data_IF_034929424990
#
_entry.id   IF_034929424990
#
_cell.length_a   1.000
_cell.length_b   1.000
_cell.length_c   1.000
_cell.angle_alpha   90.00
_cell.angle_beta   90.00
_cell.angle_gamma   90.00
#
_symmetry.space_group_name_H-M   'P 1'
#
loop_
_entity.id
_entity.type
_entity.pdbx_description
1 polymer ?
#
# COMPACT_ATOMS: atom_id res chain seq x y z
N UNK A 1 -18.48 -17.00 -18.39
CA UNK A 1 -16.69 -16.79 -19.17
C UNK A 1 -17.55 -15.21 -19.65
N UNK A 2 -16.64 -14.33 -19.12
CA UNK A 2 -16.79 -12.74 -19.00
C UNK A 2 -15.53 -12.59 -19.94
N UNK A 3 -15.74 -12.12 -21.19
CA UNK A 3 -14.36 -11.66 -21.99
C UNK A 3 -14.67 -10.35 -22.24
N UNK A 4 -13.86 -9.67 -22.41
CA UNK A 4 -13.71 -8.32 -23.56
C UNK A 4 -12.50 -8.07 -23.91
N UNK A 5 -12.14 -6.87 -24.90
CA UNK A 5 -11.05 -6.22 -24.91
C UNK A 5 -10.92 -4.87 -24.75
N UNK A 6 -9.81 -3.96 -23.98
CA UNK A 6 -9.08 -2.98 -24.01
C UNK A 6 -8.70 -2.38 -25.10
N UNK A 7 -8.96 -1.65 -25.92
CA UNK A 7 -8.68 -1.41 -27.25
C UNK A 7 -8.14 -0.16 -27.79
N UNK A 8 -7.12 0.50 -28.70
CA UNK A 8 -6.67 1.68 -28.28
C UNK A 8 -6.31 2.26 -27.79
N UNK A 9 -5.23 1.59 -26.80
CA UNK A 9 -4.64 1.93 -25.78
C UNK A 9 -3.16 2.46 -26.03
N UNK A 10 -2.57 2.81 -25.18
CA UNK A 10 -0.82 2.72 -24.92
C UNK A 10 -0.51 1.74 -23.48
N UNK A 11 -0.90 0.83 -24.40
CA UNK A 11 -0.08 -0.20 -23.50
C UNK A 11 1.47 -0.14 -22.77
N UNK A 12 1.19 -0.41 -21.78
CA UNK A 12 2.57 -0.20 -20.95
C UNK A 12 2.77 -1.33 -20.28
N UNK A 13 3.53 -2.52 -21.32
CA UNK A 13 4.50 -3.47 -20.95
C UNK A 13 5.52 -3.44 -19.66
N UNK A 14 6.27 -4.70 -19.57
CA UNK A 14 7.33 -4.51 -18.55
C UNK A 14 8.17 -4.05 -19.12
N UNK A 15 8.78 -4.18 -21.12
CA UNK A 15 9.63 -3.72 -21.17
C UNK A 15 9.26 -2.37 -21.97
N UNK A 16 8.21 -1.99 -23.01
CA UNK A 16 8.08 -1.35 -23.79
C UNK A 16 6.68 -0.85 -23.64
N UNK A 17 6.45 0.94 -24.54
CA UNK A 17 5.01 1.05 -24.79
C UNK A 17 4.76 1.07 -26.09
N UNK A 18 3.35 0.01 -26.17
CA UNK A 18 3.31 -0.21 -27.38
C UNK A 18 1.38 0.57 -27.64
N UNK A 19 0.98 1.19 -29.02
CA UNK A 19 -0.01 0.98 -29.26
C UNK A 19 -0.51 -0.29 -29.59
N UNK A 20 -2.01 -0.78 -28.83
CA UNK A 20 -2.04 -2.17 -28.58
C UNK A 20 -3.61 -2.29 -28.27
N UNK A 21 -3.84 -3.33 -27.65
CA UNK A 21 -4.92 -4.12 -26.91
C UNK A 21 -4.91 -4.88 -26.26
N UNK A 22 -5.45 -5.07 -25.11
CA UNK A 22 -5.63 -6.26 -24.18
C UNK A 22 -7.00 -6.65 -24.00
N UNK A 23 -6.61 -8.29 -24.67
CA UNK A 23 -7.82 -9.04 -24.38
C UNK A 23 -7.72 -9.70 -22.97
N UNK A 24 -9.21 -9.46 -22.44
CA UNK A 24 -8.85 -9.95 -20.75
C UNK A 24 -10.20 -11.52 -20.70
N UNK A 25 -10.21 -12.27 -20.28
CA UNK A 25 -10.52 -13.19 -20.14
C UNK A 25 -10.68 -14.04 -18.60
N UNK A 26 -11.76 -14.28 -18.08
CA UNK A 26 -12.01 -14.85 -17.10
C UNK A 26 -10.90 -14.05 -15.96
N UNK A 27 -10.77 -12.50 -15.60
CA UNK A 27 -10.03 -12.33 -15.07
C UNK A 27 -8.63 -11.70 -15.24
N UNK A 28 -8.64 -12.88 -16.10
CA UNK A 28 -6.70 -12.93 -16.38
C UNK A 28 -6.60 -11.97 -17.92
N UNK A 29 -5.31 -11.95 -18.08
CA UNK A 29 -4.76 -10.98 -19.48
C UNK A 29 -4.56 -12.30 -20.29
N UNK A 30 -5.76 -12.55 -21.55
CA UNK A 30 -5.97 -13.20 -21.97
C UNK A 30 -4.73 -13.17 -23.24
N UNK A 31 -4.40 -12.36 -23.78
CA UNK A 31 -3.49 -11.56 -24.45
C UNK A 31 -3.24 -10.53 -24.69
N UNK A 32 -2.22 -9.57 -25.31
CA UNK A 32 -1.54 -8.31 -25.62
C UNK A 32 -0.86 -8.42 -26.72
N UNK A 33 -1.54 -7.56 -27.65
CA UNK A 33 -1.37 -7.49 -28.81
C UNK A 33 -1.16 -5.72 -29.35
N UNK A 34 -0.29 -5.57 -30.77
CA UNK A 34 0.04 -4.46 -31.45
C UNK A 34 -1.18 -4.02 -32.48
N UNK A 35 -1.29 -2.77 -32.41
CA UNK A 35 -2.41 -2.49 -33.36
C UNK A 35 -4.19 -2.66 -32.58
N UNK A 36 -5.39 -1.93 -33.15
CA UNK A 36 -6.18 -2.01 -32.92
C UNK A 36 -7.23 -3.00 -33.63
N UNK A 37 -7.91 -3.27 -32.55
CA UNK A 37 -8.86 -4.45 -32.88
C UNK A 37 -10.44 -3.69 -33.31
N UNK A 38 -10.81 -4.67 -34.86
CA UNK A 38 -12.01 -3.76 -34.90
C UNK A 38 -13.42 -4.82 -33.89
N UNK A 39 -14.09 -3.82 -33.42
CA UNK A 39 -15.23 -4.41 -32.50
C UNK A 39 -15.73 -5.08 -33.49
N UNK A 40 -16.61 -6.57 -32.91
CA UNK A 40 -17.19 -7.48 -33.46
C UNK A 40 -18.53 -7.44 -32.60
N UNK A 41 -19.72 -7.96 -32.96
CA UNK A 41 -21.32 -7.99 -32.36
C UNK A 41 -20.74 -9.02 -31.11
N UNK A 42 -19.61 -10.06 -30.89
CA UNK A 42 -19.72 -11.04 -30.57
C UNK A 42 -18.64 -11.01 -29.12
N UNK A 43 -18.04 -9.74 -29.15
CA UNK A 43 -16.76 -9.16 -28.00
C UNK A 43 -17.10 -7.08 -27.52
N UNK A 44 -17.46 -7.73 -26.45
CA UNK A 44 -17.48 -6.76 -25.61
C UNK A 44 -16.17 -5.71 -25.70
N UNK A 45 -16.09 -4.30 -26.19
CA UNK A 45 -15.00 -3.64 -26.99
C UNK A 45 -14.83 -2.51 -25.98
N UNK A 46 -14.08 -2.00 -25.34
CA UNK A 46 -13.78 -1.01 -24.51
C UNK A 46 -12.84 0.11 -25.20
N UNK A 47 -12.88 1.09 -25.27
CA UNK A 47 -12.63 2.35 -26.37
C UNK A 47 -11.38 2.85 -25.16
N UNK A 48 -10.57 3.06 -25.29
CA UNK A 48 -9.27 3.19 -24.43
C UNK A 48 -8.64 5.19 -24.55
N UNK A 49 -9.42 5.68 -26.17
CA UNK A 49 -9.20 6.75 -26.45
C UNK A 49 -7.72 7.08 -26.92
N UNK A 50 -6.80 6.32 -27.04
CA UNK A 50 -5.48 6.66 -26.91
C UNK A 50 -4.27 7.11 -25.15
N UNK A 51 -5.66 6.36 -24.61
CA UNK A 51 -4.78 6.89 -23.31
C UNK A 51 -4.09 5.04 -23.17
N UNK A 52 -3.20 5.85 -21.32
CA UNK A 52 -1.94 5.04 -21.27
C UNK A 52 -3.26 3.73 -20.27
N UNK A 53 -2.60 2.85 -20.73
CA UNK A 53 -3.04 1.27 -20.11
C UNK A 53 -1.87 0.59 -19.62
N UNK A 54 -1.95 0.90 -17.85
CA UNK A 54 -0.65 0.45 -16.95
C UNK A 54 -1.33 -0.88 -16.10
N UNK A 55 -0.26 -1.19 -15.56
CA UNK A 55 -0.87 -2.21 -14.52
C UNK A 55 -1.08 -1.73 -13.60
N UNK A 56 -1.97 -2.66 -12.73
CA UNK A 56 -2.34 -2.14 -11.46
C UNK A 56 -1.24 -2.12 -10.06
N UNK A 57 -1.03 -0.62 -9.95
CA UNK A 57 -0.20 -0.41 -8.99
C UNK A 57 -0.32 -1.26 -7.31
N UNK A 58 0.82 -1.90 -6.97
CA UNK A 58 1.08 -2.03 -5.73
C UNK A 58 1.91 -0.85 -4.44
N UNK A 59 0.50 -1.12 -3.64
CA UNK A 59 1.25 0.03 -2.72
C UNK A 59 1.48 -1.04 -1.06
N UNK A 60 3.50 -1.32 -0.98
CA UNK A 60 3.69 -2.13 0.50
C UNK A 60 2.82 -1.32 1.89
N UNK A 61 2.81 -0.12 1.57
CA UNK A 61 2.97 0.89 3.25
C UNK A 61 2.03 2.27 2.60
N UNK A 62 0.67 1.95 3.49
CA UNK A 62 0.46 3.29 3.23
C UNK A 62 -0.30 3.01 5.05
N UNK A 63 -0.01 4.60 5.39
CA UNK A 63 -1.09 5.41 6.62
C UNK A 63 -2.00 5.39 6.76
N UNK A 64 -2.64 5.57 5.78
CA UNK A 64 -4.05 6.28 5.35
C UNK A 64 -5.18 5.46 6.09
N UNK A 65 -5.25 4.50 6.33
CA UNK A 65 -6.17 3.86 6.92
C UNK A 65 -6.32 4.34 8.20
N UNK A 66 -5.13 4.26 9.37
CA UNK A 66 -5.20 4.92 10.68
C UNK A 66 -6.14 6.35 10.66
N UNK A 67 -6.01 7.23 9.31
CA UNK A 67 -6.15 8.52 9.17
C UNK A 67 -7.99 8.31 9.32
N UNK A 68 -8.09 7.37 8.73
CA UNK A 68 -9.75 7.36 8.28
C UNK A 68 -10.53 6.32 9.46
N UNK A 69 -9.51 5.85 10.09
CA UNK A 69 -10.24 4.94 11.24
C UNK A 69 -10.30 6.29 12.47
N UNK A 70 -9.18 6.99 12.67
CA UNK A 70 -9.38 8.57 13.53
C UNK A 70 -9.53 9.50 12.92
N UNK A 71 -10.47 10.22 12.21
CA UNK A 71 -10.64 11.52 11.51
C UNK A 71 -10.60 12.53 11.91
N UNK A 72 -10.70 12.80 12.91
CA UNK A 72 -10.30 13.77 13.77
C UNK A 72 -9.34 13.26 15.31
N UNK A 73 -8.65 14.52 15.52
CA UNK A 73 -8.11 14.06 17.08
C UNK A 73 -9.44 13.66 18.60
N UNK A 74 -9.20 12.70 19.09
CA UNK A 74 -9.92 12.09 19.96
C UNK A 74 -12.10 11.47 19.60
N UNK A 75 -11.95 11.32 18.04
CA UNK A 75 -12.80 11.05 17.47
C UNK A 75 -12.71 9.38 16.58
N UNK A 76 -13.34 8.49 17.13
CA UNK A 76 -13.00 7.48 16.24
C UNK A 76 -14.28 6.92 16.16
N UNK A 77 -14.32 6.21 14.87
CA UNK A 77 -15.93 5.41 14.33
C UNK A 77 -15.98 4.39 15.28
N UNK A 78 -17.46 4.63 15.74
CA UNK A 78 -18.55 3.51 16.45
C UNK A 78 -18.00 1.90 15.92
N UNK A 79 -17.95 1.99 14.55
CA UNK A 79 -17.31 0.92 13.83
C UNK A 79 -16.33 1.39 12.90
N UNK A 80 -15.39 -0.04 11.96
CA UNK A 80 -14.08 0.32 11.51
C UNK A 80 -14.20 0.30 10.12
N UNK A 81 -15.55 -0.55 9.58
CA UNK A 81 -15.66 -0.89 7.66
C UNK A 81 -16.07 0.57 7.28
N UNK A 82 -16.83 1.44 7.84
CA UNK A 82 -16.91 2.65 6.85
C UNK A 82 -15.59 3.49 6.79
N UNK A 83 -14.52 3.71 7.51
CA UNK A 83 -13.34 3.86 7.10
C UNK A 83 -12.89 3.25 6.05
N UNK A 84 -12.55 1.79 6.05
CA UNK A 84 -12.28 1.10 4.85
C UNK A 84 -12.82 1.25 3.85
N UNK A 85 -13.76 1.57 3.38
CA UNK A 85 -14.68 1.80 2.35
C UNK A 85 -14.46 3.04 1.94
N UNK A 86 -13.98 4.56 3.00
CA UNK A 86 -13.25 5.69 2.72
C UNK A 86 -12.23 5.52 1.72
N UNK A 87 -11.13 4.78 2.91
CA UNK A 87 -9.98 3.98 2.38
C UNK A 87 -9.85 3.62 1.18
N UNK A 88 -10.64 2.96 0.71
CA UNK A 88 -10.45 1.70 -0.68
C UNK A 88 -10.82 2.82 -1.42
N UNK A 89 -11.94 3.56 -1.73
CA UNK A 89 -12.26 4.41 -2.84
C UNK A 89 -11.21 5.36 -2.98
N UNK A 90 -10.13 5.64 -2.44
CA UNK A 90 -9.21 6.50 -2.29
C UNK A 90 -8.17 6.04 -3.25
N UNK A 91 -7.63 4.69 -2.61
CA UNK A 91 -7.15 3.38 -3.15
C UNK A 91 -6.98 3.52 -4.33
N UNK A 92 -8.48 3.30 -4.96
CA UNK A 92 -8.59 2.62 -6.64
C UNK A 92 -8.76 4.30 -7.20
N UNK A 93 -9.04 5.20 -6.33
CA UNK A 93 -8.90 6.59 -7.39
C UNK A 93 -7.77 6.94 -7.69
N UNK A 94 -6.38 6.50 -7.20
CA UNK A 94 -4.88 6.11 -7.50
C UNK A 94 -4.69 5.60 -8.12
N UNK A 95 -4.72 4.70 -8.59
CA UNK A 95 -5.08 3.36 -9.64
C UNK A 95 -4.02 2.23 -8.76
N UNK A 96 -4.03 2.10 -7.51
CA UNK A 96 -3.96 1.22 -6.58
C UNK A 96 -4.66 -0.15 -6.88
N UNK A 97 -4.41 -1.12 -6.86
CA UNK A 97 -5.34 -2.13 -7.03
C UNK A 97 -4.94 -3.65 -5.83
N UNK A 98 -4.11 -3.39 -5.40
CA UNK A 98 -3.79 -4.27 -4.01
C UNK A 98 -2.59 -3.13 -3.36
N UNK A 99 -3.07 -3.36 -1.51
CA UNK A 99 -2.56 -2.16 -1.06
C UNK A 99 -2.25 -3.15 0.50
N UNK A 100 -1.26 -2.62 1.20
CA UNK A 100 -0.79 -3.07 2.23
C UNK A 100 -0.91 -2.38 3.74
N UNK A 101 -2.20 -2.42 4.28
CA UNK A 101 -2.93 -0.99 5.38
C UNK A 101 -1.47 -1.53 6.19
N UNK A 102 -0.79 -0.25 6.85
CA UNK A 102 -0.49 -0.46 7.55
C UNK A 102 -0.41 -0.09 9.41
N UNK A 103 -0.86 -0.95 9.92
CA UNK A 103 -0.99 -0.65 11.53
C UNK A 103 0.36 -0.85 12.41
N UNK A 104 -0.04 0.41 13.22
CA UNK A 104 0.97 0.33 14.17
C UNK A 104 1.15 -0.88 15.36
N UNK A 105 1.55 -1.40 15.83
CA UNK A 105 1.79 -2.42 17.01
C UNK A 105 2.69 -1.95 17.71
N UNK A 106 2.26 -1.44 18.85
CA UNK A 106 2.78 -0.69 19.80
C UNK A 106 3.09 0.88 19.71
N UNK A 107 3.02 1.75 20.18
CA UNK A 107 2.75 3.31 20.39
C UNK A 107 2.95 4.11 21.84
N UNK A 108 4.19 5.04 21.71
CA UNK A 108 4.30 5.57 22.74
C UNK A 108 3.55 7.03 23.43
N UNK A 109 2.99 7.60 22.18
CA UNK A 109 2.43 8.52 22.58
C UNK A 109 0.79 8.44 22.38
N UNK A 110 -0.23 7.39 21.80
CA UNK A 110 -0.89 8.00 21.14
C UNK A 110 -1.55 6.02 21.57
N UNK A 111 -2.27 6.10 23.08
CA UNK A 111 -3.05 4.76 23.45
C UNK A 111 -4.44 4.74 22.44
N UNK A 112 -4.98 5.83 21.72
CA UNK A 112 -5.39 5.25 21.08
C UNK A 112 -5.45 4.45 20.03
N UNK A 113 -4.37 4.49 19.09
CA UNK A 113 -4.14 3.47 17.81
C UNK A 113 -3.53 2.25 18.52
N UNK A 114 -3.34 2.07 19.81
CA UNK A 114 -3.45 0.33 20.18
C UNK A 114 -4.95 0.04 20.28
N UNK A 115 -5.64 0.86 21.11
CA UNK A 115 -6.92 0.46 21.16
C UNK A 115 -7.75 0.06 19.96
N UNK A 116 -7.60 0.52 18.23
CA UNK A 116 -7.63 0.38 16.98
C UNK A 116 -6.95 -0.57 16.83
N UNK A 117 -5.81 -1.23 17.29
CA UNK A 117 -5.18 -1.92 16.16
C UNK A 117 -5.86 -3.08 16.47
N UNK A 118 -6.28 -3.83 16.80
CA UNK A 118 -7.33 -5.11 17.34
C UNK A 118 -8.97 -5.35 16.13
N UNK A 119 -9.55 -4.20 16.42
CA UNK A 119 -10.32 -3.43 15.80
C UNK A 119 -10.34 -3.04 14.01
N UNK A 120 -9.47 -2.44 13.75
CA UNK A 120 -8.57 -2.50 12.34
C UNK A 120 -8.52 -4.05 11.35
N UNK A 121 -7.56 -5.09 12.52
CA UNK A 121 -7.20 -6.01 11.42
C UNK A 121 -8.79 -6.71 11.76
N UNK A 122 -9.59 -6.79 12.45
CA UNK A 122 -11.26 -7.66 12.65
C UNK A 122 -11.82 -7.26 11.63
N UNK A 123 -11.50 -5.89 10.99
CA UNK A 123 -12.80 -5.03 10.28
C UNK A 123 -11.95 -5.03 8.48
N UNK A 124 -10.71 -5.68 8.46
CA UNK A 124 -9.89 -5.83 7.42
C UNK A 124 -10.49 -7.37 7.13
N UNK A 125 -10.65 -7.89 7.71
CA UNK A 125 -10.68 -9.65 7.57
C UNK A 125 -12.59 -9.94 7.39
N UNK A 126 -13.09 -8.45 8.02
CA UNK A 126 -14.85 -8.95 7.65
C UNK A 126 -14.59 -8.21 6.51
N UNK A 127 -14.36 -7.16 5.95
CA UNK A 127 -14.46 -6.67 4.41
C UNK A 127 -13.34 -7.00 3.81
N UNK A 128 -12.96 -7.96 3.50
CA UNK A 128 -12.26 -8.58 2.82
C UNK A 128 -13.09 -9.95 2.34
N UNK A 129 -13.73 -11.28 3.74
CA UNK A 129 -14.11 -12.09 3.47
C UNK A 129 -16.12 -11.72 2.91
N UNK A 130 -16.03 -10.66 3.03
CA UNK A 130 -17.64 -10.25 2.41
C UNK A 130 -17.27 -9.44 1.15
N UNK A 131 -16.19 -9.36 0.31
CA UNK A 131 -16.41 -8.97 -1.49
C UNK A 131 -16.44 -7.69 -1.04
N UNK A 132 -16.51 -6.67 -0.17
CA UNK A 132 -17.03 -5.67 -0.41
C UNK A 132 -16.03 -4.21 -0.61
N UNK A 133 -14.81 -4.99 -0.66
CA UNK A 133 -13.43 -4.43 -0.77
C UNK A 133 -13.17 -3.86 -2.81
N UNK A 134 -12.91 -2.79 -2.93
CA UNK A 134 -12.66 -2.34 -4.68
C UNK A 134 -10.91 -3.11 -5.06
N UNK A 135 -10.24 -2.64 -3.68
CA UNK A 135 -8.57 -3.40 -3.68
C UNK A 135 -8.68 -4.48 -3.09
N UNK A 136 -7.32 -5.41 -3.41
CA UNK A 136 -7.06 -5.92 -2.68
C UNK A 136 -6.04 -5.56 -1.28
N UNK A 137 -6.70 -5.29 -0.27
CA UNK A 137 -6.56 -5.34 1.19
C UNK A 137 -5.47 -6.04 1.74
N UNK A 138 -4.36 -6.14 2.18
CA UNK A 138 -3.64 -6.73 2.57
C UNK A 138 -2.93 -6.51 4.11
N UNK A 139 -1.63 -7.05 4.95
CA UNK A 139 -1.98 -6.24 6.38
C UNK A 139 -0.55 -6.13 6.55
N UNK A 140 -0.40 -4.90 6.75
CA UNK A 140 1.39 -4.63 7.41
C UNK A 140 1.81 -4.43 8.71
N UNK A 141 2.02 -5.24 9.66
CA UNK A 141 2.73 -4.74 10.47
C UNK A 141 3.43 -4.30 11.01
N UNK A 142 3.78 -2.47 11.82
CA UNK A 142 4.52 -1.83 11.89
C UNK A 142 5.03 -1.73 13.69
N UNK A 143 5.94 -3.18 13.38
CA UNK A 143 6.53 -3.61 15.23
C UNK A 143 7.55 -2.15 15.97
N UNK A 144 6.87 -1.51 16.66
CA UNK A 144 7.16 -0.43 17.03
C UNK A 144 8.62 -1.28 18.42
N UNK A 145 9.43 -1.87 18.12
CA UNK A 145 10.67 -2.73 19.16
C UNK A 145 10.87 -1.80 19.98
N UNK A 146 11.00 -0.62 20.79
CA UNK A 146 10.84 0.19 21.96
C UNK A 146 9.30 0.03 22.91
N UNK A 147 8.32 -0.59 22.09
CA UNK A 147 7.56 -0.73 23.02
C UNK A 147 7.06 -1.84 23.74
N UNK A 148 7.42 -2.07 25.11
CA UNK A 148 7.61 -3.34 26.19
C UNK A 148 6.53 -4.05 25.90
N UNK A 149 4.97 -3.58 25.35
CA UNK A 149 4.08 -4.67 25.18
C UNK A 149 4.28 -5.06 23.21
N UNK A 150 5.08 -4.63 22.73
CA UNK A 150 4.81 -4.75 21.24
C UNK A 150 4.72 -6.34 21.11
N UNK A 151 5.51 -6.98 21.64
CA UNK A 151 5.18 -8.77 21.91
C UNK A 151 3.71 -9.68 22.17
N UNK A 152 3.02 -8.39 22.95
CA UNK A 152 2.05 -8.89 23.41
C UNK A 152 0.65 -8.38 22.74
N UNK A 153 0.94 -7.56 22.00
CA UNK A 153 0.17 -7.04 20.90
C UNK A 153 0.30 -7.23 19.34
N UNK A 154 1.58 -8.10 18.84
CA UNK A 154 1.87 -8.52 18.04
C UNK A 154 1.37 -10.34 17.98
N UNK A 155 1.46 -11.02 18.79
CA UNK A 155 1.34 -12.31 18.57
C UNK A 155 -0.08 -12.58 18.74
N UNK A 156 -0.78 -12.32 19.34
CA UNK A 156 -2.30 -12.52 18.92
C UNK A 156 -2.81 -11.86 17.41
N UNK A 157 -2.14 -11.05 16.54
CA UNK A 157 -2.60 -10.90 15.37
C UNK A 157 -1.86 -10.95 14.59
N UNK A 158 -1.04 -12.03 15.02
CA UNK A 158 0.45 -12.46 14.04
C UNK A 158 -0.28 -13.56 13.32
N UNK A 159 -1.57 -14.24 13.33
CA UNK A 159 -1.86 -16.18 13.00
C UNK A 159 -3.08 -15.41 11.75
N UNK A 160 -3.38 -14.07 11.46
CA UNK A 160 -4.21 -13.21 10.45
C UNK A 160 -3.86 -14.00 8.96
N UNK A 161 -4.77 -14.17 8.33
CA UNK A 161 -4.29 -14.78 6.73
C UNK A 161 -4.13 -13.84 6.05
N UNK A 162 -4.40 -12.32 5.91
CA UNK A 162 -3.86 -11.18 5.38
C UNK A 162 -2.70 -10.43 5.98
N UNK A 163 -1.85 -11.10 7.04
CA UNK A 163 -0.79 -10.86 7.10
C UNK A 163 0.92 -11.26 6.05
N UNK A 164 0.92 -10.39 5.56
CA UNK A 164 1.92 -10.43 4.44
C UNK A 164 3.12 -9.61 4.23
N UNK A 165 3.13 -8.85 5.42
CA UNK A 165 4.60 -8.07 5.28
C UNK A 165 4.84 -7.30 7.06
N UNK A 166 5.61 -7.35 7.47
CA UNK A 166 5.89 -6.79 8.69
C UNK A 166 7.32 -5.81 8.44
N UNK A 167 7.23 -4.82 9.19
CA UNK A 167 8.39 -3.78 9.68
C UNK A 167 8.80 -4.04 11.04
N UNK A 168 9.96 -3.66 11.21
CA UNK A 168 10.54 -2.98 12.77
C UNK A 168 10.94 -1.31 12.53
N UNK A 169 10.32 -0.81 13.53
CA UNK A 169 10.52 0.74 13.96
C UNK A 169 11.30 0.77 15.00
N UNK A 170 11.58 2.03 15.85
CA UNK A 170 12.58 2.54 16.56
C UNK A 170 12.02 3.80 15.93
N UNK A 171 11.02 4.82 17.09
CA UNK A 171 10.98 5.66 16.79
C UNK A 171 11.31 6.78 17.88
N UNK A 172 12.33 5.67 18.72
CA UNK A 172 12.99 6.88 19.74
C UNK A 172 13.66 7.62 19.66
N UNK A 173 13.44 9.25 20.33
CA UNK A 173 14.52 10.13 19.66
C UNK A 173 15.79 9.94 19.78
N UNK A 174 16.61 10.31 18.99
CA UNK A 174 17.90 9.89 18.61
C UNK A 174 17.87 8.95 17.74
N UNK A 175 17.20 7.98 17.26
CA UNK A 175 17.42 7.05 16.35
C UNK A 175 16.58 7.24 15.09
N UNK A 176 17.21 6.30 13.90
CA UNK A 176 16.26 6.37 12.54
C UNK A 176 15.73 7.86 12.37
N UNK A 177 14.84 7.64 12.18
CA UNK A 177 13.70 9.05 11.92
C UNK A 177 14.27 9.94 12.78
N UNK A 178 14.00 10.03 13.74
CA UNK A 178 14.36 11.09 14.73
C UNK A 178 15.79 11.64 15.25
N UNK A 179 16.41 11.49 14.69
CA UNK A 179 18.01 11.54 14.74
C UNK A 179 18.49 12.84 15.13
N UNK A 180 17.43 13.77 14.76
CA UNK A 180 17.50 15.01 15.06
C UNK A 180 16.09 15.71 16.71
N UNK A 181 17.00 15.46 17.40
CA UNK A 181 15.87 15.53 18.91
C UNK A 181 15.06 16.86 18.86
N UNK A 182 15.66 18.09 18.23
CA UNK A 182 15.30 19.47 17.79
C UNK A 182 13.40 18.69 17.41
N UNK A 183 13.67 18.13 15.82
CA UNK A 183 12.91 17.71 15.23
C UNK A 183 11.85 17.19 15.69
N UNK A 184 11.85 16.21 16.65
CA UNK A 184 10.96 15.40 17.18
C UNK A 184 10.64 16.31 18.11
N UNK A 185 11.37 17.29 19.34
CA UNK A 185 10.84 18.10 20.00
C UNK A 185 9.34 18.94 19.40
N UNK A 186 9.69 19.52 17.85
CA UNK A 186 8.89 20.34 17.12
C UNK A 186 7.85 19.83 16.79
N UNK A 187 7.72 18.28 16.51
CA UNK A 187 6.53 17.78 15.89
C UNK A 187 5.52 17.66 16.97
N UNK A 188 5.63 17.17 18.40
CA UNK A 188 5.27 16.66 19.29
C UNK A 188 4.68 17.77 20.18
N UNK A 189 5.57 19.36 19.90
CA UNK A 189 5.56 20.14 20.34
C UNK A 189 3.57 20.39 20.21
N UNK A 190 2.89 20.40 19.37
CA UNK A 190 1.31 20.49 19.31
C UNK A 190 0.54 19.68 20.28
N UNK A 191 1.18 18.41 20.81
CA UNK A 191 0.33 17.65 21.48
C UNK A 191 0.52 17.85 22.96
N UNK A 192 2.19 18.47 23.13
CA UNK A 192 2.36 18.20 24.59
C UNK A 192 3.66 19.44 24.62
N UNK A 193 3.51 20.42 25.79
CA UNK A 193 4.66 21.38 25.87
C UNK A 193 5.91 21.26 26.81
N UNK A 194 6.97 20.75 26.69
CA UNK A 194 7.92 20.12 27.32
C UNK A 194 8.78 21.66 27.86
N UNK A 195 8.90 21.66 29.20
CA UNK A 195 10.30 22.56 29.69
C UNK A 195 11.75 21.75 29.05
N UNK A 196 12.67 21.83 29.27
CA UNK A 196 13.93 21.87 28.48
C UNK A 196 14.57 20.10 29.90
N UNK A 197 13.93 20.20 30.66
CA UNK A 197 14.67 19.52 31.86
C UNK A 197 13.03 18.17 31.70
N UNK A 198 12.10 18.84 31.30
CA UNK A 198 11.12 17.40 31.30
C UNK A 198 11.02 16.81 29.95
N UNK A 199 11.76 17.59 28.70
CA UNK A 199 12.09 16.79 27.85
C UNK A 199 13.64 16.01 27.99
N UNK A 200 14.44 16.53 28.17
CA UNK A 200 15.60 15.61 28.86
C UNK A 200 15.45 14.63 29.62
N UNK A 201 14.42 14.19 31.09
CA UNK A 201 13.85 13.23 31.36
C UNK A 201 13.50 12.47 30.65
N UNK A 202 12.28 12.41 30.16
CA UNK A 202 11.90 12.02 28.89
C UNK A 202 12.13 11.00 27.90
N UNK A 203 13.26 11.95 27.29
CA UNK A 203 14.06 11.31 26.42
C UNK A 203 14.99 9.89 27.07
N UNK A 204 15.49 10.59 28.25
CA UNK A 204 16.54 9.26 28.82
C UNK A 204 15.37 8.38 29.42
N UNK A 205 13.72 8.44 29.82
CA UNK A 205 13.23 7.71 30.20
C UNK A 205 13.06 6.25 28.92
N UNK A 206 12.73 7.15 27.69
CA UNK A 206 12.71 6.22 26.79
C UNK A 206 13.72 5.22 25.87
N UNK A 207 14.75 6.20 26.47
CA UNK A 207 16.03 5.32 25.65
C UNK A 207 16.38 4.45 26.81
N UNK A 208 16.12 4.25 27.95
CA UNK A 208 16.23 3.13 28.82
C UNK A 208 15.28 2.10 29.12
N UNK A 209 13.92 1.98 28.58
CA UNK A 209 12.91 1.57 28.19
C UNK A 209 13.04 0.95 26.80
N UNK A 210 13.50 1.38 25.79
CA UNK A 210 14.14 0.76 24.47
C UNK A 210 15.19 0.19 24.62
N UNK A 211 16.28 0.31 25.27
CA UNK A 211 17.53 -0.68 25.83
C UNK A 211 16.94 -1.70 26.51
N UNK A 212 15.70 -1.57 27.34
CA UNK A 212 15.46 -3.07 28.33
C UNK A 212 14.61 -3.62 26.99
N UNK A 213 14.18 -3.58 25.99
CA UNK A 213 13.09 -4.61 25.76
C UNK A 213 13.86 -4.54 23.88
N UNK A 214 14.34 -3.93 23.26
CA UNK A 214 14.07 -3.33 21.95
C UNK A 214 14.50 -4.47 21.06
N UNK A 215 16.01 -4.83 21.80
CA UNK A 215 16.51 -5.82 20.92
C UNK A 215 15.95 -7.53 21.35
N UNK A 216 14.94 -7.57 22.21
CA UNK A 216 14.33 -8.90 22.26
C UNK A 216 13.12 -8.80 21.37
N UNK A 217 12.45 -7.71 21.29
CA UNK A 217 11.42 -7.61 20.52
C UNK A 217 11.79 -7.63 19.05
N UNK A 218 12.92 -7.32 18.75
CA UNK A 218 12.92 -7.37 17.33
C UNK A 218 13.51 -8.90 16.94
N UNK A 219 14.51 -9.35 18.11
CA UNK A 219 14.30 -10.68 16.68
C UNK A 219 13.67 -11.84 17.51
N UNK A 220 12.76 -11.79 18.30
CA UNK A 220 11.55 -12.08 18.24
C UNK A 220 10.37 -12.14 17.05
N UNK A 221 10.18 -10.62 16.37
CA UNK A 221 9.42 -11.02 15.19
C UNK A 221 10.25 -11.35 13.71
N UNK A 222 11.43 -10.64 14.12
CA UNK A 222 12.41 -11.39 13.05
C UNK A 222 12.47 -13.43 13.02
N UNK A 223 12.41 -13.92 14.28
CA UNK A 223 12.85 -15.28 14.15
C UNK A 223 11.21 -15.46 13.47
N UNK A 224 9.63 -15.03 14.37
CA UNK A 224 8.77 -15.55 13.68
C UNK A 224 8.20 -15.31 12.00
N UNK A 225 9.01 -13.85 11.63
CA UNK A 225 8.82 -13.55 10.06
C UNK A 225 9.78 -14.28 9.21
N UNK A 226 10.79 -15.54 9.53
CA UNK A 226 12.08 -16.35 9.04
C UNK A 226 11.00 -17.54 9.09
N UNK A 227 10.37 -18.08 10.04
CA UNK A 227 9.81 -19.30 10.28
C UNK A 227 8.88 -19.79 9.39
N UNK A 228 8.15 -18.31 8.92
CA UNK A 228 6.85 -18.28 8.17
C UNK A 228 7.09 -17.42 6.86
N UNK A 229 8.18 -17.15 6.78
CA UNK A 229 8.27 -16.86 5.23
C UNK A 229 7.79 -15.38 5.17
N UNK A 230 7.57 -14.68 5.84
CA UNK A 230 6.94 -13.24 5.71
C UNK A 230 8.34 -12.38 5.37
N UNK A 231 8.03 -11.42 4.55
CA UNK A 231 8.63 -10.43 4.13
C UNK A 231 8.78 -9.50 5.01
N UNK A 232 9.90 -8.62 4.98
CA UNK A 232 10.17 -7.66 6.50
C UNK A 232 10.55 -6.39 5.03
N UNK A 233 10.07 -5.60 5.28
CA UNK A 233 10.29 -4.13 5.00
C UNK A 233 11.26 -3.24 5.72
N UNK A 234 11.70 -1.73 5.16
CA UNK A 234 12.25 -0.79 5.44
C UNK A 234 11.72 0.12 5.12
N UNK A 235 11.32 1.50 5.54
CA UNK A 235 10.07 2.19 4.73
C UNK A 235 10.57 3.15 4.04
N UNK A 236 10.04 3.83 2.99
CA UNK A 236 9.68 5.16 2.11
C UNK A 236 8.62 5.01 1.48
N UNK A 237 8.07 6.34 1.83
CA UNK A 237 6.52 7.09 0.95
C UNK A 237 6.98 7.52 -0.24
N UNK A 238 5.86 7.68 -1.36
CA UNK A 238 5.59 8.39 -2.43
C UNK A 238 4.57 8.12 -2.97
N UNK A 239 4.17 9.36 -3.66
CA UNK A 239 2.98 9.31 -4.45
C UNK A 239 3.11 8.83 -5.46
N UNK A 240 2.19 7.05 -5.93
CA UNK A 240 2.63 6.55 -7.00
C UNK A 240 2.55 6.38 -8.45
N UNK A 241 1.30 7.23 -9.02
CA UNK A 241 1.29 7.39 -9.69
C UNK A 241 1.65 8.84 -10.67
N UNK A 242 2.19 9.74 -9.91
CA UNK A 242 2.82 11.33 -10.51
C UNK A 242 4.08 10.99 -11.06
N UNK A 243 5.04 10.16 -9.96
CA UNK A 243 6.08 10.04 -9.97
C UNK A 243 6.60 9.16 -10.79
N UNK A 244 6.26 8.22 -11.75
CA UNK A 244 6.59 7.22 -12.86
C UNK A 244 6.17 7.60 -13.79
N UNK A 245 5.39 8.62 -14.28
CA UNK A 245 4.92 9.79 -15.01
C UNK A 245 6.57 11.07 -15.06
N UNK A 246 6.97 11.42 -13.85
CA UNK A 246 7.69 12.51 -13.84
C UNK A 246 9.07 11.79 -13.93
N UNK A 247 9.59 10.56 -13.33
CA UNK A 247 10.77 9.63 -13.60
C UNK A 247 10.98 9.75 -15.16
N UNK A 248 9.84 9.48 -15.80
CA UNK A 248 9.40 9.36 -17.22
C UNK A 248 10.45 10.10 -18.47
N UNK A 249 9.08 11.65 -18.22
CA UNK A 249 9.32 13.39 -18.11
C UNK A 249 10.73 13.92 -17.71
N UNK A 250 11.49 13.41 -17.17
CA UNK A 250 12.66 13.99 -16.40
C UNK A 250 13.68 13.06 -16.89
N UNK A 251 13.42 12.23 -17.94
CA UNK A 251 14.11 11.22 -18.72
C UNK A 251 15.41 10.20 -17.72
N UNK A 252 14.98 10.15 -16.47
CA UNK A 252 15.84 9.26 -15.45
C UNK A 252 15.31 8.13 -15.59
N UNK A 253 14.43 7.74 -16.29
CA UNK A 253 14.08 6.25 -16.76
C UNK A 253 13.13 5.92 -17.84
N UNK A 254 12.83 5.18 -18.88
CA UNK A 254 11.90 4.52 -19.52
C UNK A 254 10.48 4.85 -18.61
N UNK A 255 9.48 5.08 -19.03
CA UNK A 255 8.06 4.53 -18.55
C UNK A 255 7.68 3.46 -18.29
N UNK A 256 8.37 2.13 -18.52
CA UNK A 256 8.12 0.90 -18.83
C UNK A 256 8.86 0.49 -17.05
N UNK A 257 10.11 1.14 -17.03
CA UNK A 257 10.86 0.84 -15.44
C UNK A 257 10.17 1.91 -14.55
N UNK A 258 9.45 2.71 -14.69
CA UNK A 258 8.96 3.58 -13.99
C UNK A 258 7.91 2.83 -13.21
N UNK A 259 7.11 2.21 -14.29
CA UNK A 259 6.11 2.00 -14.29
C UNK A 259 6.35 0.36 -13.18
N UNK A 260 7.20 -0.24 -13.35
CA UNK A 260 7.80 -1.57 -12.45
C UNK A 260 8.02 -0.97 -11.10
N UNK A 261 8.69 -0.13 -10.74
CA UNK A 261 8.69 0.43 -9.97
C UNK A 261 7.67 0.83 -8.71
N UNK A 262 6.52 0.86 -9.10
CA UNK A 262 5.55 0.71 -8.42
C UNK A 262 4.18 -0.30 -9.04
N UNK A 263 4.55 -1.25 -9.75
CA UNK A 263 3.71 -2.60 -10.38
C UNK A 263 4.46 -4.06 -9.69
N UNK A 264 5.43 -4.23 -10.49
CA UNK A 264 5.99 -5.41 -10.61
C UNK A 264 6.73 -6.02 -9.60
N UNK A 265 8.00 -4.84 -8.89
CA UNK A 265 8.88 -4.94 -8.67
C UNK A 265 8.61 -5.23 -7.21
N UNK A 266 7.23 -4.15 -6.53
CA UNK A 266 7.03 -4.51 -5.25
C UNK A 266 6.18 -5.82 -5.44
N UNK A 267 4.99 -6.12 -5.74
CA UNK A 267 5.03 -7.54 -5.98
C UNK A 267 5.26 -8.27 -6.20
N UNK A 268 6.23 -8.76 -6.36
CA UNK A 268 7.12 -9.78 -6.74
C UNK A 268 8.18 -10.05 -5.11
N UNK A 269 8.58 -8.46 -4.74
CA UNK A 269 9.21 -8.50 -3.58
C UNK A 269 8.65 -9.39 -1.86
N UNK A 270 7.06 -9.55 -2.46
CA UNK A 270 6.00 -9.66 -1.76
C UNK A 270 5.86 -11.45 -1.78
N UNK A 271 6.27 -11.50 -2.70
CA UNK A 271 5.39 -12.69 -3.14
C UNK A 271 4.25 -13.04 -4.07
N UNK A 272 3.39 -11.99 -4.63
CA UNK A 272 2.12 -11.73 -5.40
C UNK A 272 2.99 -11.57 -6.73
N UNK A 273 3.46 -13.31 -7.45
CA UNK A 273 3.61 -13.08 -8.56
C UNK A 273 2.49 -12.82 -10.32
N UNK A 274 1.39 -12.89 -9.21
CA UNK A 274 0.59 -13.01 -10.85
C UNK A 274 -0.51 -11.75 -11.01
N UNK A 275 -0.02 -10.55 -10.53
CA UNK A 275 -0.06 -9.35 -11.03
C UNK A 275 1.02 -8.76 -10.90
N UNK A 276 0.77 -7.16 -11.15
CA UNK A 276 2.00 -6.13 -11.37
C UNK A 276 2.27 -6.22 -12.97
N UNK A 277 1.94 -6.76 -13.66
CA UNK A 277 2.47 -6.98 -15.12
C UNK A 277 1.67 -6.46 -16.36
N UNK A 278 1.27 -5.70 -17.37
CA UNK A 278 0.27 -6.40 -18.42
C UNK A 278 0.79 -7.56 -19.23
N UNK A 279 0.69 -8.94 -19.30
CA UNK A 279 1.26 -10.09 -19.68
C UNK A 279 0.38 -11.32 -19.96
N UNK A 280 0.21 -11.84 -20.70
CA UNK A 280 -0.59 -13.20 -21.04
C UNK A 280 -0.57 -13.86 -19.57
N UNK A 281 -1.67 -15.08 -19.26
CA UNK A 281 -1.99 -15.38 -18.08
C UNK A 281 -1.76 -14.85 -16.56
N UNK A 282 -1.68 -13.31 -16.37
CA UNK A 282 -1.60 -12.79 -15.29
C UNK A 282 -2.43 -11.96 -14.87
N UNK A 283 -2.99 -11.92 -13.67
CA UNK A 283 -4.25 -10.88 -13.25
C UNK A 283 -4.67 -9.85 -14.48
N UNK A 284 -5.59 -9.60 -14.59
CA UNK A 284 -5.93 -8.02 -15.09
C UNK A 284 -6.47 -7.19 -14.56
N UNK A 285 -5.10 -6.68 -13.36
CA UNK A 285 -5.09 -5.81 -12.72
C UNK A 285 -4.40 -4.25 -13.61
N UNK A 286 -5.42 -3.52 -13.93
CA UNK A 286 -4.96 -2.30 -14.89
C UNK A 286 -6.00 -1.08 -14.54
N UNK A 287 -4.96 0.09 -15.08
CA UNK A 287 -5.29 1.24 -14.72
C UNK A 287 -4.85 2.13 -16.05
N UNK A 288 -6.49 2.69 -16.67
CA UNK A 288 -6.41 3.57 -17.65
C UNK A 288 -5.94 4.91 -17.08
N UNK A 289 -4.98 5.47 -17.78
CA UNK A 289 -4.61 6.95 -17.18
C UNK A 289 -4.54 7.80 -18.65
N UNK A 290 -5.23 8.88 -18.51
CA UNK A 290 -4.87 10.05 -19.51
C UNK A 290 -4.72 10.92 -19.09
N UNK A 291 -3.59 11.42 -19.84
CA UNK A 291 -2.15 12.09 -19.66
C UNK A 291 -2.55 13.60 -20.22
N UNK A 292 -2.85 14.51 -19.43
CA UNK A 292 -2.91 15.71 -19.93
C UNK A 292 -2.17 16.93 -19.19
N UNK A 293 -1.49 17.49 -20.11
CA UNK A 293 -1.04 19.14 -19.46
C UNK A 293 0.25 18.66 -18.43
N UNK A 294 1.06 18.06 -18.51
CA UNK A 294 2.08 16.42 -17.58
C UNK A 294 1.40 16.39 -16.22
N UNK A 295 -0.29 15.95 -16.22
CA UNK A 295 -0.64 15.14 -15.28
C UNK A 295 -1.53 14.38 -15.57
N UNK A 296 -1.03 13.22 -15.13
CA UNK A 296 -1.93 11.59 -15.09
C UNK A 296 -3.16 11.93 -14.45
N UNK A 297 -4.16 11.23 -14.83
CA UNK A 297 -5.62 11.13 -14.45
C UNK A 297 -5.78 9.92 -14.12
N UNK A 298 -6.24 8.93 -13.25
CA UNK A 298 -6.85 7.78 -13.44
C UNK A 298 -8.23 8.00 -14.37
N UNK A 299 -8.72 7.15 -15.73
CA UNK A 299 -10.13 7.12 -15.68
C UNK A 299 -10.81 6.42 -15.43
N UNK A 300 -10.21 5.07 -15.82
CA UNK A 300 -10.96 3.40 -14.91
C UNK A 300 -9.88 2.48 -14.25
N UNK A 301 -10.23 1.77 -13.55
CA UNK A 301 -9.69 0.47 -12.52
C UNK A 301 -9.72 -0.78 -12.56
N UNK A 302 -9.34 -1.40 -13.31
CA UNK A 302 -9.67 -2.98 -13.13
C UNK A 302 -8.72 -3.76 -11.88
N UNK A 303 -9.74 -4.28 -11.55
CA UNK A 303 -9.15 -5.66 -10.50
C UNK A 303 -9.85 -7.14 -10.96
N UNK A 304 -8.61 -7.84 -11.28
CA UNK A 304 -9.54 -9.82 -11.76
C UNK A 304 -10.05 -9.47 -12.98
N UNK A 305 -10.35 -8.11 -14.01
CA UNK A 305 -10.65 -8.14 -14.95
C UNK A 305 -12.22 -7.45 -14.73
N UNK A 306 -12.27 -6.86 -13.68
CA UNK A 306 -13.63 -6.35 -13.37
C UNK A 306 -13.18 -4.64 -12.89
N UNK A 307 -13.81 -4.10 -13.94
CA UNK A 307 -14.24 -2.73 -13.30
C UNK A 307 -14.60 -2.09 -12.24
N UNK A 308 -13.61 -1.66 -11.20
CA UNK A 308 -13.64 -1.13 -9.61
C UNK A 308 -14.24 0.40 -9.55
N UNK A 309 -13.12 1.20 -10.74
CA UNK A 309 -13.57 2.87 -10.80
C UNK A 309 -13.78 3.00 -12.42
#
# INVERSE_FOLDING_TARGET
>A
MKEYVLRNARVVTPTTVMHGHVLVRDGLVADVDEGDIQPTAALECIDCEGDYLLPGFVELHTDNLEKHLVPRPKVVWPQAEPAFFAHDAQIVAAGITTVFDALSVGEYHDKGRIAMLGRGVDALNHCRQSGMLRADHLLHLRCEVADPRMRDLFFPLSDTPCLKLVSLMDHTPGQRQWRDTTAYRTYYSNIKSWTDEEFTAMMHELEEVRDSCANDNAASVMEFCRQRHLPMASYVPASLLAAVFELAAKEIMPLPAAVNLVSANPAESVGLDDRGRIDSGRRADMVRVHHMDDMPVVRNVWRQGVQVY
#
